data_IF_439648081563
#
_entry.id   IF_439648081563
#
_cell.length_a   1.000
_cell.length_b   1.000
_cell.length_c   1.000
_cell.angle_alpha   90.00
_cell.angle_beta   90.00
_cell.angle_gamma   90.00
#
_symmetry.space_group_name_H-M   'P 1'
#
loop_
_entity.id
_entity.type
_entity.pdbx_description
1 polymer ?
#
# COMPACT_ATOMS: atom_id res chain seq x y z
N UNK A 1 14.26 23.30 -21.13
CA UNK A 1 14.57 22.31 -20.33
C UNK A 1 13.41 21.64 -20.60
N UNK A 2 13.47 20.28 -21.13
CA UNK A 2 12.78 19.01 -21.27
C UNK A 2 12.47 18.42 -20.13
N UNK A 3 11.12 18.96 -19.45
CA UNK A 3 11.28 18.02 -18.05
C UNK A 3 10.44 16.64 -19.10
N UNK A 4 11.44 15.32 -19.01
CA UNK A 4 10.98 14.00 -19.28
C UNK A 4 10.04 13.98 -17.89
N UNK A 5 9.11 13.85 -18.22
CA UNK A 5 8.13 13.25 -16.71
C UNK A 5 8.71 11.56 -16.90
N UNK A 6 9.79 10.90 -16.62
CA UNK A 6 9.98 10.04 -16.03
C UNK A 6 9.46 9.78 -14.75
N UNK A 7 8.01 8.98 -14.86
CA UNK A 7 7.54 7.99 -14.39
C UNK A 7 7.28 6.76 -13.91
N UNK A 8 6.59 6.07 -13.50
CA UNK A 8 6.49 4.27 -13.43
C UNK A 8 5.47 4.17 -14.80
N UNK A 9 5.10 4.94 -15.11
CA UNK A 9 3.85 4.77 -16.73
C UNK A 9 4.88 4.83 -17.77
N UNK A 10 6.27 5.59 -17.50
CA UNK A 10 6.93 5.73 -18.66
C UNK A 10 8.48 4.69 -18.81
N UNK A 11 8.40 4.05 -17.79
CA UNK A 11 10.07 3.61 -17.58
C UNK A 11 9.23 2.52 -16.58
N UNK A 12 9.91 0.83 -16.72
CA UNK A 12 9.75 0.01 -15.84
C UNK A 12 10.32 0.10 -14.49
N UNK A 13 9.62 -0.08 -13.20
CA UNK A 13 10.44 -0.10 -11.97
C UNK A 13 10.94 -1.64 -11.56
N UNK A 14 11.95 -1.92 -11.31
CA UNK A 14 13.02 -3.05 -11.18
C UNK A 14 13.42 -3.20 -9.90
N UNK A 15 13.83 -4.28 -9.51
CA UNK A 15 14.14 -4.80 -8.32
C UNK A 15 15.57 -5.51 -8.39
N UNK A 16 16.70 -5.37 -7.38
CA UNK A 16 17.62 -5.59 -7.37
C UNK A 16 18.41 -6.63 -8.36
N UNK A 17 17.50 -7.48 -8.70
CA UNK A 17 17.97 -8.34 -10.19
C UNK A 17 17.28 -8.27 -11.41
N UNK A 18 17.25 -7.10 -11.72
CA UNK A 18 16.86 -6.40 -12.95
C UNK A 18 15.14 -7.12 -13.16
N UNK A 19 14.20 -7.23 -12.44
CA UNK A 19 12.76 -7.94 -12.79
C UNK A 19 11.88 -7.17 -12.34
N UNK A 20 11.04 -6.86 -12.97
CA UNK A 20 9.81 -5.77 -13.08
C UNK A 20 9.14 -6.25 -11.34
N UNK A 21 8.73 -4.61 -10.91
CA UNK A 21 8.40 -5.42 -9.85
C UNK A 21 6.41 -5.04 -9.92
N UNK A 22 6.57 -3.84 -10.63
CA UNK A 22 4.69 -3.95 -10.71
C UNK A 22 3.77 -4.87 -11.59
N UNK A 23 2.72 -5.90 -11.43
CA UNK A 23 1.82 -5.93 -12.19
C UNK A 23 1.48 -5.62 -12.82
N UNK A 24 1.06 -4.16 -13.07
CA UNK A 24 0.86 -3.05 -14.57
C UNK A 24 1.56 -3.24 -15.40
N UNK A 25 3.37 -3.62 -15.05
CA UNK A 25 3.69 -3.61 -15.97
C UNK A 25 4.38 -4.87 -16.79
N UNK A 26 3.59 -6.10 -16.25
CA UNK A 26 4.06 -7.11 -16.39
C UNK A 26 3.36 -7.29 -17.61
N UNK A 27 3.89 -8.43 -18.86
CA UNK A 27 3.03 -9.58 -19.62
C UNK A 27 2.93 -10.60 -19.40
N UNK A 28 2.10 -11.11 -19.58
CA UNK A 28 0.78 -12.69 -19.50
C UNK A 28 2.24 -13.18 -18.98
N UNK A 29 3.36 -13.87 -19.77
CA UNK A 29 4.34 -14.74 -19.79
C UNK A 29 5.55 -14.09 -18.22
N UNK A 30 5.54 -13.07 -18.19
CA UNK A 30 6.72 -12.38 -17.40
C UNK A 30 5.54 -12.78 -15.80
N UNK A 31 4.20 -12.89 -15.68
CA UNK A 31 3.54 -12.92 -14.59
C UNK A 31 3.81 -14.40 -13.97
N UNK A 32 3.56 -15.28 -15.41
CA UNK A 32 3.64 -16.88 -15.26
C UNK A 32 4.96 -17.02 -14.48
N UNK A 33 6.03 -16.39 -14.83
CA UNK A 33 7.17 -16.67 -14.66
C UNK A 33 7.54 -16.36 -13.18
N UNK A 34 6.71 -15.53 -12.55
CA UNK A 34 7.16 -14.48 -11.66
C UNK A 34 6.22 -15.44 -10.62
N UNK A 35 5.08 -15.71 -10.95
CA UNK A 35 4.41 -16.39 -9.26
C UNK A 35 4.55 -17.62 -9.07
N UNK A 36 5.20 -18.41 -10.00
CA UNK A 36 6.31 -19.65 -9.80
C UNK A 36 7.32 -19.48 -9.21
N UNK A 37 8.07 -18.51 -9.26
CA UNK A 37 9.18 -17.90 -8.15
C UNK A 37 8.71 -17.81 -6.91
N UNK A 38 8.10 -16.25 -6.80
CA UNK A 38 7.91 -15.60 -5.73
C UNK A 38 6.08 -15.06 -6.13
N UNK A 39 5.07 -15.79 -5.37
CA UNK A 39 3.91 -15.67 -4.97
C UNK A 39 3.26 -14.93 -3.98
N UNK A 40 4.02 -13.83 -3.58
CA UNK A 40 3.65 -12.75 -2.52
C UNK A 40 3.79 -11.35 -3.31
N UNK A 41 2.67 -11.24 -3.15
CA UNK A 41 1.87 -9.27 -3.88
C UNK A 41 1.63 -8.67 -2.50
N UNK A 42 2.12 -7.37 -2.66
CA UNK A 42 1.55 -6.19 -1.62
C UNK A 42 0.48 -5.37 -2.69
N UNK A 43 -0.59 -5.14 -2.08
CA UNK A 43 -1.95 -4.59 -2.40
C UNK A 43 -1.68 -3.19 -1.47
N UNK A 44 -0.87 -1.91 -1.74
CA UNK A 44 -0.76 -1.14 -1.47
C UNK A 44 -2.77 -0.19 -0.88
N UNK A 45 -2.74 0.08 0.10
CA UNK A 45 -4.29 0.78 0.19
C UNK A 45 -4.08 1.83 0.58
N UNK A 46 -4.36 3.22 0.69
CA UNK A 46 -4.08 4.66 0.89
C UNK A 46 -5.08 5.16 0.83
N UNK A 47 -4.95 6.78 0.79
CA UNK A 47 -6.07 7.26 0.70
C UNK A 47 -5.94 8.58 -0.09
N UNK A 48 -6.57 9.29 0.10
CA UNK A 48 -6.75 10.94 -0.72
C UNK A 48 -7.35 11.90 0.54
N UNK A 49 -7.12 12.15 1.51
CA UNK A 49 -7.66 13.01 1.89
C UNK A 49 -6.30 14.27 2.82
N UNK A 50 -7.18 15.21 3.58
CA UNK A 50 -6.46 16.09 4.21
C UNK A 50 -5.40 16.12 5.15
N UNK A 51 -4.03 16.24 5.27
CA UNK A 51 -3.09 15.86 6.16
C UNK A 51 -2.41 17.42 6.70
N UNK A 52 -3.44 18.45 6.78
CA UNK A 52 -3.23 19.81 7.13
C UNK A 52 -2.51 21.05 6.20
N UNK A 53 -2.20 21.65 6.21
CA UNK A 53 -1.47 23.02 5.22
C UNK A 53 -0.13 22.30 4.65
N UNK A 54 0.52 21.69 5.46
CA UNK A 54 1.99 20.94 4.82
C UNK A 54 2.34 20.23 4.08
N UNK A 55 1.02 18.87 4.05
CA UNK A 55 1.32 17.80 4.07
C UNK A 55 0.19 17.33 2.40
N UNK A 56 1.16 16.70 1.47
CA UNK A 56 0.05 16.74 0.29
C UNK A 56 -0.98 15.48 0.49
N UNK A 57 -1.92 15.71 -0.19
CA UNK A 57 -3.46 15.46 -0.28
C UNK A 57 -3.44 13.38 -0.30
N UNK A 58 -2.02 12.94 -1.37
CA UNK A 58 -2.16 12.17 -1.34
C UNK A 58 -1.22 10.79 -0.88
N UNK A 59 -0.70 11.92 0.68
CA UNK A 59 0.45 11.29 1.37
C UNK A 59 0.38 9.91 1.84
N UNK A 60 -0.52 9.56 2.36
CA UNK A 60 -0.82 8.24 2.34
C UNK A 60 -0.58 7.26 1.40
N UNK A 61 -0.82 7.33 0.15
CA UNK A 61 -0.82 6.24 -0.77
C UNK A 61 0.83 6.56 -1.62
N UNK A 62 1.45 7.65 -1.09
CA UNK A 62 2.84 8.32 -1.44
C UNK A 62 3.80 7.27 -0.52
N UNK A 63 3.36 6.98 0.46
CA UNK A 63 4.11 6.65 1.67
C UNK A 63 3.99 4.90 1.78
N UNK A 64 2.62 4.57 1.56
CA UNK A 64 2.47 2.98 1.50
C UNK A 64 3.04 2.68 0.03
N UNK A 65 2.88 3.37 -1.10
CA UNK A 65 3.63 3.21 -2.04
C UNK A 65 5.54 2.87 -2.39
N UNK A 66 5.82 3.68 -1.55
CA UNK A 66 7.28 4.23 -1.55
C UNK A 66 7.67 2.94 -0.54
N UNK A 67 7.26 2.58 0.35
CA UNK A 67 7.88 1.58 1.23
C UNK A 67 7.40 0.12 0.58
N UNK A 68 6.54 -0.02 -0.19
CA UNK A 68 6.39 -1.24 -0.91
C UNK A 68 7.31 -1.43 -1.95
N UNK A 69 7.65 -0.54 -2.77
CA UNK A 69 8.52 -1.04 -3.79
C UNK A 69 9.94 -0.60 -3.01
N UNK A 70 10.31 0.06 -1.94
CA UNK A 70 11.53 -0.41 -1.46
C UNK A 70 11.38 -2.15 -0.75
N UNK A 71 10.45 -2.71 -0.29
CA UNK A 71 10.72 -3.88 0.16
C UNK A 71 10.69 -4.89 -1.05
N UNK A 72 9.74 -4.33 -2.07
CA UNK A 72 10.02 -5.17 -3.48
C UNK A 72 11.40 -5.83 -4.27
N UNK A 73 11.75 -3.70 -4.09
CA UNK A 73 13.25 -3.81 -4.27
C UNK A 73 14.33 -4.82 -3.96
N UNK A 74 14.18 -4.92 -2.53
CA UNK A 74 15.23 -6.13 -1.80
C UNK A 74 14.83 -7.28 -2.17
N UNK A 75 13.32 -7.63 -1.77
CA UNK A 75 13.01 -9.15 -2.08
C UNK A 75 12.44 -9.77 -2.90
N UNK A 76 11.77 -8.98 -4.11
CA UNK A 76 11.67 -9.23 -5.33
C UNK A 76 9.82 -9.91 -5.03
N UNK A 77 10.05 -9.29 -4.22
CA UNK A 77 7.93 -9.51 -4.12
C UNK A 77 7.46 -8.54 -4.82
N UNK A 78 6.13 -8.90 -5.49
CA UNK A 78 5.26 -8.19 -6.72
C UNK A 78 4.53 -7.01 -5.59
N UNK A 79 4.27 -5.49 -7.11
CA UNK A 79 3.25 -4.28 -6.28
C UNK A 79 2.42 -4.39 -7.08
N UNK A 80 0.99 -4.61 -6.31
CA UNK A 80 -0.65 -4.84 -6.95
C UNK A 80 -0.48 -3.12 -7.65
N UNK A 81 -1.24 -2.55 -8.37
CA UNK A 81 -1.71 -1.26 -8.66
C UNK A 81 -2.35 -0.55 -7.48
N UNK A 82 -1.68 0.10 -6.89
CA UNK A 82 -2.51 1.19 -5.28
C UNK A 82 -3.96 1.34 -5.33
N UNK A 83 -4.83 1.45 -4.60
CA UNK A 83 -5.79 2.05 -4.24
C UNK A 83 -5.44 3.40 -3.60
N UNK A 84 -5.82 4.36 -4.60
CA UNK A 84 -5.55 5.69 -3.76
C UNK A 84 -6.72 6.31 -3.01
N UNK A 85 -7.85 5.76 -2.86
CA UNK A 85 -8.59 6.38 -2.00
C UNK A 85 -9.45 5.46 -1.08
N UNK A 86 -9.63 5.46 0.17
CA UNK A 86 -9.81 4.91 1.17
C UNK A 86 -11.22 5.23 1.85
N UNK A 87 -11.52 4.63 2.64
CA UNK A 87 -12.55 5.40 3.86
C UNK A 87 -12.34 5.84 4.57
N UNK A 88 -13.32 6.93 5.32
CA UNK A 88 -13.09 7.42 6.80
C UNK A 88 -14.46 7.59 7.36
N UNK A 89 -13.92 7.35 8.72
CA UNK A 89 -15.41 7.54 9.81
C UNK A 89 -15.58 9.00 9.27
N UNK A 90 -17.17 9.44 9.77
CA UNK A 90 -18.38 9.99 9.36
C UNK A 90 -17.60 12.01 9.20
N UNK A 91 -16.82 12.04 10.54
CA UNK A 91 -16.25 13.25 10.72
C UNK A 91 -15.27 13.86 9.94
N UNK A 92 -14.41 12.63 9.60
CA UNK A 92 -14.20 13.45 7.75
C UNK A 92 -14.74 13.96 6.83
N UNK A 93 -15.96 13.47 6.81
CA UNK A 93 -16.66 13.93 5.82
C UNK A 93 -16.98 15.52 5.43
N UNK A 94 -16.56 16.11 4.47
CA UNK A 94 -16.37 17.43 3.77
C UNK A 94 -15.77 18.03 4.12
N UNK A 95 -14.27 17.55 4.81
CA UNK A 95 -13.03 18.13 4.75
C UNK A 95 -12.63 18.83 3.39
N UNK A 96 -12.17 19.98 2.97
CA UNK A 96 -11.89 20.07 1.91
C UNK A 96 -10.20 19.37 0.79
N UNK A 97 -10.46 18.67 0.23
CA UNK A 97 -9.31 17.66 -0.06
C UNK A 97 -9.65 16.50 0.09
N UNK A 98 -10.43 16.02 0.86
CA UNK A 98 -10.41 14.67 1.38
C UNK A 98 -11.97 13.95 0.89
N UNK A 99 -11.42 12.72 0.12
CA UNK A 99 -12.51 11.98 -0.86
C UNK A 99 -12.47 10.46 -0.86
N UNK A 100 -13.63 10.76 0.25
CA UNK A 100 -13.83 9.28 1.32
C UNK A 100 -14.74 8.43 0.41
N UNK A 101 -14.50 7.07 0.27
CA UNK A 101 -15.08 6.37 -0.16
C UNK A 101 -16.20 5.20 0.79
N UNK A 102 -17.31 4.57 0.48
CA UNK A 102 -17.69 4.60 1.66
C UNK A 102 -17.17 2.99 1.84
N UNK A 103 -17.15 3.14 3.26
CA UNK A 103 -16.08 1.11 4.21
C UNK A 103 -16.92 0.01 3.13
N UNK A 104 -18.66 0.34 2.74
CA UNK A 104 -18.87 -1.45 2.08
C UNK A 104 -18.06 -1.30 1.11
N UNK A 105 -18.24 -0.08 0.27
CA UNK A 105 -17.89 -0.09 -1.20
C UNK A 105 -16.26 -0.31 -1.29
N UNK A 106 -15.62 0.13 -0.33
CA UNK A 106 -14.37 -0.37 -0.13
C UNK A 106 -13.89 -1.31 0.54
N UNK A 107 -14.81 -2.20 0.95
CA UNK A 107 -14.35 -3.39 1.38
C UNK A 107 -14.76 -4.59 0.33
N UNK A 108 -15.97 -4.39 -0.17
CA UNK A 108 -16.10 -5.10 -1.59
C UNK A 108 -15.20 -4.96 -2.56
N UNK A 109 -14.68 -3.83 -2.94
CA UNK A 109 -13.87 -3.32 -4.05
C UNK A 109 -12.29 -4.45 -3.54
N UNK A 110 -11.87 -4.14 -2.35
CA UNK A 110 -10.79 -5.01 -2.18
C UNK A 110 -10.75 -6.48 -2.13
N UNK A 111 -12.04 -7.22 -1.79
CA UNK A 111 -12.22 -8.25 -1.82
C UNK A 111 -12.31 -8.39 -3.20
N UNK A 112 -13.00 -8.05 -4.16
CA UNK A 112 -12.62 -8.35 -5.80
C UNK A 112 -11.36 -8.48 -5.93
N UNK A 113 -10.53 -7.54 -5.64
CA UNK A 113 -9.06 -7.07 -6.04
C UNK A 113 -8.61 -8.39 -5.57
N UNK A 114 -8.34 -8.55 -4.45
CA UNK A 114 -7.83 -9.92 -3.38
C UNK A 114 -8.39 -11.55 -4.38
N UNK A 115 -9.73 -11.28 -4.77
CA UNK A 115 -10.04 -12.65 -5.63
C UNK A 115 -9.58 -12.53 -6.54
N UNK A 116 -8.95 -11.43 -8.03
CA UNK A 116 -8.35 -11.42 -8.32
C UNK A 116 -6.82 -11.83 -8.46
N UNK A 117 -6.57 -11.83 -7.79
CA UNK A 117 -5.10 -11.31 -7.33
C UNK A 117 -4.52 -12.88 -7.40
N UNK A 118 -5.76 -13.55 -6.52
CA UNK A 118 -5.39 -14.80 -6.19
C UNK A 118 -5.79 -15.36 -7.60
N UNK A 119 -6.45 -15.08 -8.19
CA UNK A 119 -6.57 -15.90 -9.28
C UNK A 119 -5.37 -15.71 -10.71
N UNK A 120 -4.78 -15.12 -10.63
CA UNK A 120 -3.62 -14.45 -11.30
C UNK A 120 -2.18 -15.53 -10.77
N UNK A 121 -2.18 -16.27 -9.36
CA UNK A 121 -1.19 -17.09 -9.34
C UNK A 121 -1.08 -16.91 -7.83
N UNK A 122 -1.36 -15.49 -7.60
CA UNK A 122 -0.55 -14.93 -5.84
C UNK A 122 -0.99 -15.81 -4.91
N UNK A 123 -0.50 -16.22 -3.85
CA UNK A 123 -0.89 -17.65 -3.03
C UNK A 123 -0.86 -16.67 -1.11
N UNK A 124 0.06 -15.33 -1.41
CA UNK A 124 0.19 -14.54 -0.33
C UNK A 124 -0.07 -13.10 -0.50
N UNK A 125 -0.98 -12.70 -0.17
CA UNK A 125 -1.60 -11.28 -0.55
C UNK A 125 -1.30 -10.87 1.04
N UNK A 126 -0.53 -9.45 0.78
CA UNK A 126 -0.45 -8.57 1.93
C UNK A 126 -0.95 -7.18 1.19
N UNK A 127 -2.34 -7.16 2.20
CA UNK A 127 -2.76 -5.50 2.01
C UNK A 127 -2.11 -4.65 2.39
N UNK A 128 -1.32 -4.20 2.52
CA UNK A 128 -0.48 -3.18 2.97
C UNK A 128 -1.02 -1.58 2.98
N UNK A 129 -1.72 -1.28 4.15
CA UNK A 129 -2.18 -0.66 4.76
C UNK A 129 -1.33 0.85 4.96
N UNK A 130 -2.23 2.35 4.61
CA UNK A 130 -1.10 3.39 4.93
C UNK A 130 -2.32 4.49 5.39
N UNK A 131 -3.67 3.91 5.96
CA UNK A 131 -4.48 4.90 5.84
C UNK A 131 -5.30 4.61 7.10
N UNK A 132 -5.85 5.31 8.67
CA UNK A 132 -6.37 4.60 9.76
C UNK A 132 -8.05 3.85 9.17
N UNK A 133 -7.59 3.23 8.45
CA UNK A 133 -8.76 2.00 7.77
C UNK A 133 -8.81 1.01 8.01
N UNK A 134 -8.68 0.39 9.52
CA UNK A 134 -8.35 -0.70 10.22
C UNK A 134 -9.48 -1.45 10.34
N UNK A 135 -10.87 -0.51 10.33
CA UNK A 135 -12.64 -1.15 10.55
C UNK A 135 -12.79 -1.59 9.48
N UNK A 136 -12.17 -1.42 8.28
CA UNK A 136 -12.70 -1.74 6.62
C UNK A 136 -12.03 -2.94 5.68
N UNK A 137 -10.20 -2.78 6.29
CA UNK A 137 -9.39 -3.95 5.41
C UNK A 137 -9.76 -5.83 5.96
N UNK A 138 -9.96 -5.87 7.28
CA UNK A 138 -10.28 -6.84 7.65
C UNK A 138 -11.46 -7.36 7.06
N UNK A 139 -12.36 -6.52 7.10
CA UNK A 139 -14.07 -7.16 6.51
C UNK A 139 -13.30 -7.37 5.00
N UNK A 140 -12.69 -6.69 4.21
CA UNK A 140 -12.46 -7.02 2.80
C UNK A 140 -11.77 -8.28 3.00
N UNK A 141 -10.63 -9.06 3.38
CA UNK A 141 -10.02 -9.78 3.51
C UNK A 141 -11.08 -11.25 3.89
N UNK A 142 -12.46 -10.76 4.86
CA UNK A 142 -13.12 -12.23 5.41
C UNK A 142 -14.33 -11.71 4.19
N UNK A 143 -14.59 -11.17 3.44
CA UNK A 143 -15.65 -11.46 2.51
C UNK A 143 -14.46 -12.01 1.01
N UNK A 144 -13.47 -11.26 1.20
CA UNK A 144 -12.09 -12.34 0.03
C UNK A 144 -12.14 -13.92 0.22
N UNK A 145 -12.14 -14.53 1.64
CA UNK A 145 -12.04 -15.47 2.32
C UNK A 145 -13.44 -16.36 2.40
N UNK A 146 -14.46 -15.98 2.18
CA UNK A 146 -16.04 -16.61 3.18
C UNK A 146 -16.94 -16.35 1.70
N UNK A 147 -16.58 -15.60 0.88
CA UNK A 147 -17.87 -15.15 -0.15
C UNK A 147 -16.90 -15.16 -1.28
N UNK A 148 -15.87 -14.59 -1.58
CA UNK A 148 -15.65 -15.11 -2.73
C UNK A 148 -14.48 -16.32 -3.42
N UNK A 149 -14.41 -17.16 -1.86
CA UNK A 149 -13.86 -18.43 -1.73
C UNK A 149 -12.16 -18.21 -1.83
N UNK A 150 -11.94 -17.01 -1.33
CA UNK A 150 -10.57 -17.11 -1.91
C UNK A 150 -9.60 -18.17 -1.46
N UNK A 151 -8.16 -18.77 -1.48
CA UNK A 151 -7.51 -19.70 -1.11
C UNK A 151 -6.26 -18.97 -1.70
N UNK A 152 -5.79 -18.33 -0.46
CA UNK A 152 -4.36 -17.53 -0.54
C UNK A 152 -4.26 -16.92 1.35
N UNK A 153 -2.75 -16.89 1.54
CA UNK A 153 -2.24 -16.65 2.74
C UNK A 153 -2.82 -14.49 2.73
N UNK A 154 -3.94 -14.25 3.30
CA UNK A 154 -4.25 -12.73 3.40
C UNK A 154 -3.81 -12.54 4.72
N UNK A 155 -2.80 -11.57 5.11
CA UNK A 155 -2.46 -10.57 5.93
C UNK A 155 -3.04 -9.20 5.61
N UNK A 156 -3.78 -8.74 6.33
CA UNK A 156 -4.25 -7.08 6.58
C UNK A 156 -2.91 -6.53 7.59
N UNK A 157 -2.33 -5.64 6.86
CA UNK A 157 -1.23 -4.78 8.08
C UNK A 157 -0.97 -3.30 7.89
N UNK A 158 -0.36 -2.66 8.76
CA UNK A 158 -0.24 -1.40 8.29
C UNK A 158 1.20 -1.12 8.35
N UNK A 159 1.65 0.18 7.44
CA UNK A 159 2.98 -0.36 7.68
C UNK A 159 3.93 0.11 9.15
N UNK A 160 3.23 1.32 9.79
CA UNK A 160 3.81 1.37 11.15
C UNK A 160 3.94 0.58 12.29
N UNK A 161 3.28 -0.27 11.94
CA UNK A 161 2.78 -1.63 12.86
C UNK A 161 4.43 -1.99 12.54
N UNK A 162 5.04 -2.53 11.88
CA UNK A 162 6.38 -2.66 11.60
C UNK A 162 7.55 -2.24 11.95
N UNK A 163 7.02 -1.35 12.17
CA UNK A 163 8.71 0.32 12.68
C UNK A 163 8.15 0.61 13.70
N UNK A 164 7.44 0.42 14.77
CA UNK A 164 7.31 0.49 16.01
C UNK A 164 8.55 1.30 16.85
N UNK A 165 9.29 0.50 16.80
CA UNK A 165 11.13 0.89 17.30
C UNK A 165 11.33 1.90 17.00
N UNK A 166 11.49 2.08 15.25
CA UNK A 166 11.57 3.46 14.89
C UNK A 166 10.89 4.71 15.21
N UNK A 167 9.27 4.80 15.26
CA UNK A 167 8.67 5.32 15.85
C UNK A 167 8.72 6.02 16.86
N UNK A 168 9.14 5.12 18.00
CA UNK A 168 9.36 5.74 19.41
C UNK A 168 9.99 6.56 19.79
N UNK A 169 11.30 6.26 18.55
CA UNK A 169 12.27 7.58 18.34
C UNK A 169 12.08 8.92 17.57
N UNK A 170 10.89 8.86 16.96
CA UNK A 170 10.41 9.96 16.49
C UNK A 170 10.21 10.87 17.04
N UNK A 171 10.93 12.41 17.21
CA UNK A 171 10.59 13.17 18.10
C UNK A 171 11.70 13.13 19.66
N UNK A 172 12.13 12.27 19.55
CA UNK A 172 13.31 12.00 20.91
C UNK A 172 14.70 12.53 20.81
N UNK A 173 14.70 12.83 19.62
CA UNK A 173 15.91 13.05 19.10
C UNK A 173 17.27 12.59 19.32
N UNK A 174 16.73 11.01 19.39
CA UNK A 174 17.87 9.84 19.19
C UNK A 174 17.92 9.38 17.76
N UNK A 175 18.87 8.97 17.21
CA UNK A 175 18.92 8.57 15.54
C UNK A 175 18.32 7.35 15.43
N UNK A 176 17.85 6.83 14.28
CA UNK A 176 16.99 5.95 13.98
C UNK A 176 17.76 4.65 12.74
N UNK A 177 18.90 5.93 12.38
CA UNK A 177 20.01 5.32 11.30
C UNK A 177 20.82 5.99 11.52
N UNK A 178 22.10 5.75 11.00
CA UNK A 178 23.87 6.38 10.67
C UNK A 178 22.71 7.56 10.32
N UNK A 179 23.28 9.14 11.05
CA UNK A 179 22.49 10.16 10.71
C UNK A 179 21.36 10.89 10.22
N UNK A 180 20.69 9.60 10.68
CA UNK A 180 19.15 9.93 10.02
C UNK A 180 18.33 10.14 11.68
N UNK A 181 17.46 11.26 11.77
CA UNK A 181 16.98 11.50 13.16
C UNK A 181 15.37 12.43 12.63
N UNK A 182 14.69 11.88 13.11
CA UNK A 182 13.17 12.26 12.84
C UNK A 182 12.85 13.50 14.47
N UNK A 183 12.99 14.51 13.77
CA UNK A 183 12.83 15.61 14.91
C UNK A 183 11.43 16.23 15.13
N UNK A 184 10.21 15.58 14.44
CA UNK A 184 8.70 15.43 14.80
C UNK A 184 8.77 14.21 15.09
N UNK A 185 7.27 14.12 16.16
CA UNK A 185 6.63 12.71 16.73
C UNK A 185 5.91 12.06 15.61
N UNK A 186 5.99 10.63 15.24
CA UNK A 186 5.03 10.53 14.15
C UNK A 186 3.90 10.48 14.99
N UNK A 187 2.95 10.83 14.07
CA UNK A 187 1.26 11.25 14.83
C UNK A 187 0.35 10.96 13.34
N UNK A 188 0.00 9.58 13.68
CA UNK A 188 -0.93 9.14 12.59
C UNK A 188 -2.22 10.58 12.50
N UNK A 189 -2.24 10.69 11.27
CA UNK A 189 -3.19 12.07 10.57
C UNK A 189 -4.54 11.90 11.03
N UNK A 190 -4.92 12.77 11.99
CA UNK A 190 -6.05 13.36 13.02
C UNK A 190 -7.35 11.78 13.59
N UNK A 191 -6.78 10.99 13.61
CA UNK A 191 -7.59 10.05 14.48
C UNK A 191 -7.48 10.32 15.86
#
# INVERSE_FOLDING_TARGET
MTCIVSSRWSQPVLDRFNRKIYLDQMSTSELEGKVKENDIVFLPVGSLEAHGPFAPLGEDTIIGVSIAERVAYETGVTVAPPIPYGSHPSHHYGIPGTIPVKATLLAEYVAEVIRWLSNAGFKKIFIWNSHGQEYVLPIAKDLAIVEKRVHALILVTSWWAWVQDILRKAGSGEEVAPGVRIETPFIHADE
#
